data_IF_150018059021
#
_entry.id   IF_150018059021
#
_cell.length_a   1.000
_cell.length_b   1.000
_cell.length_c   1.000
_cell.angle_alpha   90.00
_cell.angle_beta   90.00
_cell.angle_gamma   90.00
#
_symmetry.space_group_name_H-M   'P 1'
#
loop_
_entity.id
_entity.type
_entity.pdbx_description
1 polymer ?
#
# COMPACT_ATOMS: atom_id res chain seq x y z
N UNK A 1 -13.88 -64.94 2.67
CA UNK A 1 -12.95 -64.20 1.66
C UNK A 1 -13.77 -62.60 1.67
N UNK A 2 -13.55 -61.73 2.66
CA UNK A 2 -14.40 -60.29 2.40
C UNK A 2 -13.96 -59.46 1.34
N UNK A 3 -14.81 -58.94 0.31
CA UNK A 3 -15.00 -58.60 -1.00
C UNK A 3 -14.83 -56.92 -0.49
N UNK A 4 -15.18 -56.40 0.80
CA UNK A 4 -15.63 -55.26 1.68
C UNK A 4 -13.79 -54.45 1.91
N UNK A 5 -13.26 -55.13 1.62
CA UNK A 5 -11.59 -54.68 2.00
C UNK A 5 -11.03 -53.36 0.59
N UNK A 6 -11.49 -53.95 -0.28
CA UNK A 6 -10.60 -52.54 -1.54
C UNK A 6 -11.94 -51.74 -1.32
N UNK A 7 -13.29 -51.49 -0.80
CA UNK A 7 -14.27 -50.83 -1.38
C UNK A 7 -13.96 -49.45 -0.35
N UNK A 8 -13.12 -49.78 0.82
CA UNK A 8 -13.02 -49.04 1.97
C UNK A 8 -11.86 -48.64 1.51
N UNK A 9 -10.95 -48.41 0.61
CA UNK A 9 -9.26 -47.67 0.71
C UNK A 9 -10.00 -46.76 -0.04
N UNK A 10 -11.19 -47.21 -1.78
CA UNK A 10 -10.85 -45.83 -2.55
C UNK A 10 -11.96 -44.90 -2.00
N UNK A 11 -12.80 -44.92 -0.87
CA UNK A 11 -13.60 -43.25 -0.02
C UNK A 11 -12.23 -42.68 0.70
N UNK A 12 -11.23 -43.00 1.05
CA UNK A 12 -10.45 -42.18 1.60
C UNK A 12 -9.74 -41.28 0.83
N UNK A 13 -9.56 -41.55 -0.86
CA UNK A 13 -8.18 -40.56 -1.26
C UNK A 13 -9.29 -39.34 -1.91
N UNK A 14 -10.75 -39.61 -1.75
CA UNK A 14 -11.41 -38.39 -2.10
C UNK A 14 -11.94 -37.20 -0.76
N UNK A 15 -11.08 -37.41 0.25
CA UNK A 15 -11.11 -36.22 1.19
C UNK A 15 -9.56 -35.05 0.92
N UNK A 16 -9.05 -35.25 -0.07
CA UNK A 16 -7.56 -34.44 0.16
C UNK A 16 -7.72 -33.62 -1.18
N UNK A 17 -8.72 -32.82 -1.99
CA UNK A 17 -9.02 -31.77 -2.78
C UNK A 17 -8.93 -30.42 -2.04
N UNK A 18 -8.07 -30.44 -1.55
CA UNK A 18 -8.08 -28.49 -0.89
C UNK A 18 -8.75 -28.03 -2.20
N UNK A 19 -9.51 -27.87 -2.80
CA UNK A 19 -10.30 -26.64 -3.54
C UNK A 19 -9.96 -25.39 -2.94
N UNK A 20 -9.10 -24.73 -3.62
CA UNK A 20 -9.53 -23.41 -2.98
C UNK A 20 -10.35 -22.81 -2.98
N UNK A 21 -10.94 -22.24 -1.89
CA UNK A 21 -12.45 -22.20 -1.38
C UNK A 21 -12.10 -20.53 -2.13
N UNK A 22 -13.18 -20.00 -2.99
CA UNK A 22 -12.78 -18.42 -3.58
C UNK A 22 -12.99 -17.75 -2.12
N UNK A 23 -12.14 -16.99 -2.05
CA UNK A 23 -11.73 -15.66 -0.76
C UNK A 23 -12.84 -14.94 -0.59
N UNK A 24 -13.91 -14.61 0.36
CA UNK A 24 -14.50 -13.60 0.33
C UNK A 24 -14.39 -12.21 0.09
N UNK A 25 -14.97 -11.44 -0.05
CA UNK A 25 -15.41 -10.06 -0.70
C UNK A 25 -14.26 -9.24 0.31
N UNK A 26 -14.37 -9.18 1.55
CA UNK A 26 -13.62 -8.60 2.59
C UNK A 26 -11.83 -8.80 2.33
N UNK A 27 -11.55 -9.94 1.83
CA UNK A 27 -9.95 -10.11 0.96
C UNK A 27 -9.55 -8.61 0.76
N UNK A 28 -10.06 -7.79 0.15
CA UNK A 28 -9.88 -6.62 -0.33
C UNK A 28 -10.06 -5.36 0.23
N UNK A 29 -10.17 -5.82 1.64
CA UNK A 29 -10.67 -4.51 2.01
C UNK A 29 -9.24 -3.94 3.00
N UNK A 30 -8.60 -4.37 3.29
CA UNK A 30 -6.71 -3.81 3.92
C UNK A 30 -6.70 -2.91 2.65
N UNK A 31 -6.32 -3.31 1.70
CA UNK A 31 -5.55 -2.69 0.17
C UNK A 31 -6.69 -1.45 -0.18
N UNK A 32 -7.78 -1.89 0.40
CA UNK A 32 -8.44 -0.28 -0.41
C UNK A 32 -8.64 0.61 1.04
N UNK A 33 -8.77 0.31 1.92
CA UNK A 33 -8.30 1.39 3.32
C UNK A 33 -7.12 1.83 2.72
N UNK A 34 -5.53 1.28 2.98
CA UNK A 34 -4.40 1.68 2.47
C UNK A 34 -4.21 2.38 1.31
N UNK A 35 -5.16 2.15 0.38
CA UNK A 35 -4.91 3.27 -0.78
C UNK A 35 -5.76 4.24 -0.22
N UNK A 36 -6.96 4.88 0.28
CA UNK A 36 -7.87 5.42 0.93
C UNK A 36 -6.54 6.37 2.10
N UNK A 37 -5.72 5.59 2.69
CA UNK A 37 -4.86 6.42 3.39
C UNK A 37 -3.59 7.29 2.68
N UNK A 38 -3.28 6.27 1.66
CA UNK A 38 -2.27 7.08 0.99
C UNK A 38 -2.69 8.14 -0.02
N UNK A 39 -4.21 8.47 -0.45
CA UNK A 39 -4.90 9.60 -0.75
C UNK A 39 -5.11 10.19 -0.02
N UNK A 40 -5.37 10.22 1.45
CA UNK A 40 -5.34 11.35 2.42
C UNK A 40 -4.66 11.77 2.99
N UNK A 41 -3.35 11.21 2.77
CA UNK A 41 -1.28 11.49 2.92
C UNK A 41 -1.35 12.68 1.57
N UNK A 42 -1.33 12.68 0.60
CA UNK A 42 -1.64 13.19 -0.08
C UNK A 42 -0.68 12.56 -1.11
N UNK A 43 -0.73 11.19 -1.64
CA UNK A 43 0.17 10.71 -2.28
C UNK A 43 -0.15 11.08 -3.99
N UNK A 44 -1.44 11.77 -4.05
CA UNK A 44 -1.84 12.12 -5.85
C UNK A 44 -0.53 12.84 -6.04
N UNK A 45 -0.31 13.69 -5.55
CA UNK A 45 0.64 14.70 -5.56
C UNK A 45 2.60 14.38 -5.23
N UNK A 46 2.61 13.78 -4.00
CA UNK A 46 3.50 13.60 -3.37
C UNK A 46 4.39 11.80 -3.98
N UNK A 47 3.73 11.14 -4.31
CA UNK A 47 4.21 9.77 -4.55
C UNK A 47 2.68 8.90 -5.79
N UNK A 48 3.00 10.07 -6.99
CA UNK A 48 1.83 9.68 -7.79
C UNK A 48 2.11 7.91 -8.24
N UNK A 49 3.30 7.42 -8.39
CA UNK A 49 4.06 6.66 -9.15
C UNK A 49 3.80 5.03 -8.45
N UNK A 50 3.71 5.20 -6.91
CA UNK A 50 3.46 4.24 -5.60
C UNK A 50 1.70 4.27 -5.80
N UNK A 51 0.86 4.96 -5.57
CA UNK A 51 -0.10 5.47 -5.70
C UNK A 51 -0.61 4.44 -6.98
N UNK A 52 -0.39 5.03 -7.96
CA UNK A 52 -0.93 4.17 -9.01
C UNK A 52 -1.08 2.67 -9.63
N UNK A 53 0.85 2.43 -8.82
CA UNK A 53 0.94 0.91 -8.68
C UNK A 53 0.01 0.11 -7.51
N UNK A 54 -0.15 1.24 -6.22
CA UNK A 54 -1.67 0.19 -5.63
C UNK A 54 -2.44 0.38 -6.16
N UNK A 55 -3.37 1.10 -6.52
CA UNK A 55 -4.54 1.24 -7.77
C UNK A 55 -4.17 -0.16 -8.96
N UNK A 56 -3.62 -0.36 -9.33
CA UNK A 56 -3.76 -1.48 -10.46
C UNK A 56 -3.25 -2.67 -10.73
N UNK A 57 -2.58 -2.67 -8.84
CA UNK A 57 -2.69 -4.16 -8.65
C UNK A 57 -3.51 -4.28 -7.47
N UNK A 58 -4.54 -3.55 -6.95
CA UNK A 58 -5.94 -3.81 -6.65
C UNK A 58 -6.95 -4.44 -7.92
N UNK A 59 -6.79 -3.71 -8.97
CA UNK A 59 -7.63 -3.97 -9.74
C UNK A 59 -7.24 -5.24 -10.45
N UNK A 60 -5.76 -5.47 -10.86
CA UNK A 60 -5.32 -6.87 -11.00
C UNK A 60 -5.78 -7.83 -10.35
N UNK A 61 -5.69 -7.92 -8.87
CA UNK A 61 -6.40 -8.61 -8.00
C UNK A 61 -7.85 -9.30 -8.07
N UNK A 62 -8.67 -8.31 -8.50
CA UNK A 62 -9.98 -8.27 -8.52
C UNK A 62 -10.23 -9.17 -9.70
N UNK A 63 -9.41 -8.48 -10.93
CA UNK A 63 -9.47 -9.72 -12.31
C UNK A 63 -8.77 -11.28 -12.00
N UNK A 64 -7.83 -11.42 -11.06
CA UNK A 64 -7.18 -12.41 -10.95
C UNK A 64 -8.67 -13.33 -10.04
N UNK A 65 -9.30 -12.82 -8.96
CA UNK A 65 -10.36 -13.35 -7.86
C UNK A 65 -11.69 -13.94 -9.00
N UNK A 66 -11.85 -12.86 -10.49
CA UNK A 66 -12.70 -13.22 -11.13
C UNK A 66 -12.71 -14.53 -11.89
N UNK A 67 -10.91 -14.69 -12.24
CA UNK A 67 -10.60 -15.82 -13.45
C UNK A 67 -10.48 -16.96 -12.23
N UNK A 68 -10.74 -17.06 -11.05
CA UNK A 68 -10.22 -18.29 -10.19
C UNK A 68 -9.07 -18.51 -9.84
N UNK A 69 -8.05 -17.54 -9.78
CA UNK A 69 -6.39 -17.52 -9.57
C UNK A 69 -6.96 -16.80 -8.20
N UNK A 70 -6.63 -17.43 -7.21
CA UNK A 70 -7.01 -17.32 -5.64
C UNK A 70 -5.94 -17.06 -5.40
N UNK A 71 -4.70 -17.78 -5.37
CA UNK A 71 -3.45 -17.18 -4.86
C UNK A 71 -2.64 -16.06 -5.49
N UNK A 72 -2.81 -15.94 -6.60
CA UNK A 72 -2.39 -14.64 -7.34
C UNK A 72 -3.02 -13.51 -7.23
N UNK A 73 -4.54 -13.58 -7.12
CA UNK A 73 -4.98 -12.43 -6.30
C UNK A 73 -4.81 -12.04 -5.07
N UNK A 74 -4.56 -13.24 -4.11
CA UNK A 74 -3.98 -12.62 -2.47
C UNK A 74 -3.14 -11.97 -2.61
N UNK A 75 -1.46 -12.44 -3.63
CA UNK A 75 -0.53 -11.69 -3.91
C UNK A 75 -0.77 -10.58 -4.28
N UNK A 76 -1.40 -9.87 -5.28
CA UNK A 76 -1.66 -8.65 -5.58
C UNK A 76 -2.26 -7.67 -4.72
N UNK A 77 -3.28 -8.24 -3.58
CA UNK A 77 -3.48 -7.65 -2.58
C UNK A 77 -2.54 -7.28 -1.56
N UNK A 78 -2.10 -8.15 -1.51
CA UNK A 78 -0.45 -7.51 -0.41
C UNK A 78 0.28 -6.36 -1.27
N UNK A 79 0.44 -7.18 -2.69
CA UNK A 79 1.56 -5.63 -3.35
C UNK A 79 0.80 -4.77 -3.37
N UNK A 80 -0.51 -4.99 -3.43
CA UNK A 80 -1.36 -3.31 -3.13
C UNK A 80 -1.16 -2.18 -1.61
N UNK A 81 -1.21 -3.33 -0.88
CA UNK A 81 -0.94 -3.03 0.48
C UNK A 81 0.27 -2.32 0.71
N UNK A 82 1.29 -3.10 0.05
CA UNK A 82 2.78 -3.05 0.19
C UNK A 82 2.94 -1.11 -0.17
N UNK A 83 2.82 -0.88 -1.53
CA UNK A 83 2.48 0.09 -2.72
C UNK A 83 2.15 1.16 -2.05
N UNK A 84 0.79 1.17 -1.12
CA UNK A 84 0.12 1.87 -0.39
C UNK A 84 1.00 2.58 0.58
N UNK A 85 1.62 1.49 1.42
CA UNK A 85 2.06 1.95 2.56
C UNK A 85 3.82 3.05 2.17
N UNK A 86 3.83 2.64 1.25
CA UNK A 86 5.48 2.85 0.47
C UNK A 86 5.03 4.48 0.32
N UNK A 87 3.55 4.60 -0.62
CA UNK A 87 2.91 5.88 -1.12
C UNK A 87 2.56 6.72 0.34
N UNK A 88 2.78 6.78 1.49
CA UNK A 88 1.80 6.83 2.11
C UNK A 88 3.53 7.54 2.91
N UNK A 89 4.47 6.85 2.93
CA UNK A 89 5.66 7.72 3.76
C UNK A 89 6.75 8.34 2.85
N UNK A 90 6.38 8.14 1.66
CA UNK A 90 7.38 8.96 0.25
C UNK A 90 6.13 10.40 0.73
N UNK A 91 5.02 10.17 0.77
CA UNK A 91 4.18 11.43 1.00
C UNK A 91 4.62 12.44 2.44
N UNK A 92 4.62 11.56 3.23
CA UNK A 92 5.30 12.13 4.73
C UNK A 92 6.27 12.66 4.51
N UNK A 93 7.77 11.84 4.01
CA UNK A 93 9.19 12.54 4.02
C UNK A 93 8.92 13.28 3.08
N UNK A 94 8.12 13.59 1.77
CA UNK A 94 8.51 15.19 0.89
C UNK A 94 7.76 16.08 1.79
N UNK A 95 6.30 16.09 2.33
CA UNK A 95 5.89 16.79 3.42
C UNK A 95 7.21 17.27 4.62
N UNK A 96 7.70 16.73 5.34
CA UNK A 96 8.67 16.89 6.04
C UNK A 96 9.81 17.85 5.21
N UNK A 97 10.49 17.43 3.72
CA UNK A 97 11.06 18.13 3.36
C UNK A 97 10.73 19.71 2.74
N UNK A 98 9.73 19.58 2.77
CA UNK A 98 8.93 21.09 2.42
C UNK A 98 9.08 22.07 3.71
N UNK A 99 8.61 21.61 4.95
CA UNK A 99 8.42 21.95 6.39
C UNK A 99 10.40 22.11 6.42
N UNK A 100 11.35 21.78 6.53
CA UNK A 100 12.71 22.23 6.41
C UNK A 100 13.09 23.21 5.47
N UNK A 101 12.43 22.85 4.11
CA UNK A 101 12.74 24.28 3.82
C UNK A 101 12.41 25.63 3.81
N UNK A 102 11.13 25.84 4.48
CA UNK A 102 10.27 27.13 4.79
C UNK A 102 10.90 27.16 6.15
N UNK A 103 11.38 26.46 7.13
CA UNK A 103 11.80 26.85 8.16
C UNK A 103 13.40 27.61 7.72
N UNK A 104 14.18 27.11 7.21
CA UNK A 104 15.24 27.55 6.20
C UNK A 104 15.29 29.07 6.05
N UNK A 105 14.57 29.36 5.17
CA UNK A 105 13.95 30.40 4.36
C UNK A 105 13.38 31.37 5.78
N UNK A 106 12.68 30.83 6.56
CA UNK A 106 12.30 31.36 7.79
C UNK A 106 13.71 32.42 8.40
N UNK A 107 14.76 31.65 8.52
CA UNK A 107 15.64 31.91 9.21
C UNK A 107 16.63 32.65 8.55
N UNK A 108 16.40 32.44 6.82
CA UNK A 108 17.15 33.36 6.73
C UNK A 108 16.37 34.71 6.25
N UNK A 109 15.27 34.63 5.93
CA UNK A 109 14.84 36.01 6.75
C UNK A 109 14.97 36.95 8.16
N UNK A 110 14.83 36.12 8.64
CA UNK A 110 15.27 36.59 10.05
C UNK A 110 16.57 36.72 10.25
N UNK A 111 17.51 36.65 9.59
CA UNK A 111 18.69 36.97 9.54
C UNK A 111 19.29 38.31 9.36
N UNK A 112 18.79 38.39 7.96
CA UNK A 112 18.65 39.50 6.73
C UNK A 112 18.08 40.70 7.92
N UNK A 113 16.87 40.29 8.41
CA UNK A 113 15.88 41.41 9.30
C UNK A 113 17.34 42.16 10.39
N UNK A 114 17.57 41.19 11.00
CA UNK A 114 18.65 41.60 12.23
C UNK A 114 19.81 42.32 11.38
N UNK A 115 20.06 41.80 10.50
CA UNK A 115 21.57 42.87 10.13
C UNK A 115 20.86 43.94 9.29
N UNK A 116 19.95 44.28 8.44
CA UNK A 116 19.48 45.11 8.35
C UNK A 116 19.09 46.41 9.93
N UNK A 117 18.47 45.82 10.48
CA UNK A 117 18.23 46.93 11.45
C UNK A 117 19.10 47.30 12.67
N UNK A 118 19.93 46.39 12.43
CA UNK A 118 21.25 46.41 13.87
C UNK A 118 22.50 46.68 12.99
N UNK A 119 22.63 46.33 11.99
CA UNK A 119 23.92 46.51 10.75
C UNK A 119 24.52 48.51 10.75
N UNK A 120 23.03 48.78 10.44
CA UNK A 120 23.40 50.43 10.30
C UNK A 120 23.50 50.78 11.49
N UNK A 121 23.78 50.54 12.88
CA UNK A 121 23.38 51.27 14.50
C UNK A 121 25.01 50.96 14.35
N UNK A 122 25.97 50.60 14.03
CA UNK A 122 27.49 50.17 14.08
C UNK A 122 28.52 50.98 13.35
N UNK A 123 27.70 51.59 11.93
CA UNK A 123 28.86 52.13 11.52
C UNK A 123 28.62 53.71 11.22
#
# INVERSE_FOLDING_TARGET
MNRLTPLLCAVLLVAASCASVKPGPAAFDSAAQAIAAAERAGAEELAPVELRFAREKLAEAQRGMEQGKYDIALYLIEESEINSELAIELSRTAQSRRRVNEQRRELELMREQLESEFGEAFE
#
